data_IF_375470119466
#
_entry.id   IF_375470119466
#
_cell.length_a   1.000
_cell.length_b   1.000
_cell.length_c   1.000
_cell.angle_alpha   90.00
_cell.angle_beta   90.00
_cell.angle_gamma   90.00
#
_symmetry.space_group_name_H-M   'P 1'
#
loop_
_entity.id
_entity.type
_entity.pdbx_description
1 polymer ?
#
# COMPACT_ATOMS: atom_id res chain seq x y z
N UNK A 1 80.12 -12.43 13.69
CA UNK A 1 79.19 -12.06 14.63
C UNK A 1 78.20 -13.53 14.36
N UNK A 2 77.75 -13.96 15.30
CA UNK A 2 76.24 -14.87 15.21
C UNK A 2 75.06 -14.38 15.20
N UNK A 3 74.03 -14.95 14.53
CA UNK A 3 73.43 -15.71 15.01
C UNK A 3 72.59 -16.41 14.25
N UNK A 4 72.40 -17.74 14.67
CA UNK A 4 71.56 -18.58 13.78
C UNK A 4 70.15 -18.40 13.16
N UNK A 5 69.21 -18.34 11.82
CA UNK A 5 69.17 -19.54 11.10
C UNK A 5 68.13 -20.53 12.49
N UNK A 6 66.58 -20.50 11.11
CA UNK A 6 66.29 -21.87 11.13
C UNK A 6 65.20 -21.75 10.25
N UNK A 7 65.79 -22.72 9.27
CA UNK A 7 64.24 -22.74 7.68
C UNK A 7 63.97 -24.30 8.33
N UNK A 8 62.32 -24.64 7.61
CA UNK A 8 61.77 -25.66 7.22
C UNK A 8 60.67 -25.96 7.57
N UNK A 9 59.68 -26.66 6.99
CA UNK A 9 59.23 -27.16 5.54
C UNK A 9 58.18 -28.38 5.51
N UNK A 10 57.64 -28.90 4.72
CA UNK A 10 57.16 -29.80 4.27
C UNK A 10 55.56 -30.07 4.99
N UNK A 11 54.24 -29.57 4.36
CA UNK A 11 53.78 -30.79 3.73
C UNK A 11 51.68 -30.94 4.76
N UNK A 12 51.13 -31.09 4.32
CA UNK A 12 50.48 -31.98 2.98
C UNK A 12 49.49 -31.78 2.80
N UNK A 13 48.65 -31.90 1.68
CA UNK A 13 47.80 -32.03 1.00
C UNK A 13 46.83 -33.25 1.63
N UNK A 14 45.01 -33.46 1.80
CA UNK A 14 45.36 -34.37 0.79
C UNK A 14 43.15 -34.03 0.65
N UNK A 15 42.79 -34.58 -0.72
CA UNK A 15 41.86 -35.79 -1.12
C UNK A 15 40.44 -34.06 -1.41
N UNK A 16 40.05 -34.17 -2.41
CA UNK A 16 38.16 -34.00 -3.07
C UNK A 16 37.70 -34.85 -2.17
N UNK A 17 36.37 -34.94 -1.94
CA UNK A 17 35.27 -36.18 -1.68
C UNK A 17 34.45 -35.35 -2.95
N UNK A 18 33.59 -36.07 -3.89
CA UNK A 18 32.09 -35.58 -4.21
C UNK A 18 31.27 -36.17 -4.04
N UNK A 19 30.22 -35.64 -3.55
CA UNK A 19 29.06 -36.42 -3.42
C UNK A 19 28.42 -37.32 -4.74
N UNK A 20 28.15 -38.67 -4.67
CA UNK A 20 27.49 -39.02 -6.32
C UNK A 20 26.16 -38.43 -6.14
N UNK A 21 25.66 -38.86 -7.23
CA UNK A 21 24.10 -38.28 -7.92
C UNK A 21 23.34 -39.54 -7.32
N UNK A 22 22.12 -38.98 -6.80
CA UNK A 22 20.51 -39.83 -6.44
C UNK A 22 19.90 -40.23 -7.51
N UNK A 23 19.91 -41.58 -8.00
CA UNK A 23 19.28 -41.71 -9.12
C UNK A 23 17.78 -41.56 -8.66
N UNK A 24 16.38 -41.40 -9.47
CA UNK A 24 15.31 -41.59 -8.94
C UNK A 24 14.59 -41.84 -10.52
N UNK A 25 13.93 -42.76 -10.19
CA UNK A 25 13.22 -42.71 -11.70
C UNK A 25 12.21 -42.38 -12.30
N UNK A 26 12.00 -42.05 -13.05
CA UNK A 26 10.34 -41.75 -13.55
C UNK A 26 10.04 -42.49 -14.37
N UNK A 27 8.56 -42.96 -14.17
CA UNK A 27 7.75 -43.86 -15.20
C UNK A 27 6.69 -43.53 -15.17
N UNK A 28 5.74 -42.86 -16.45
CA UNK A 28 4.93 -42.89 -16.84
C UNK A 28 4.05 -44.03 -16.98
N UNK A 29 2.47 -43.80 -16.64
CA UNK A 29 1.02 -44.43 -17.10
C UNK A 29 0.12 -43.92 -15.60
N UNK A 30 -0.85 -43.52 -16.50
CA UNK A 30 -1.78 -44.07 -17.49
C UNK A 30 -2.72 -45.07 -17.54
N UNK A 31 -3.88 -44.70 -17.61
CA UNK A 31 -5.53 -45.90 -17.89
C UNK A 31 -5.48 -46.37 -16.39
N UNK A 32 -7.31 -46.49 -15.85
CA UNK A 32 -8.11 -47.37 -15.91
C UNK A 32 -8.45 -48.34 -15.51
N UNK A 33 -8.71 -48.91 -14.46
CA UNK A 33 -9.71 -50.13 -14.82
C UNK A 33 -10.18 -50.95 -13.53
N UNK A 34 -11.56 -51.00 -13.49
CA UNK A 34 -12.53 -51.23 -12.35
C UNK A 34 -12.27 -52.72 -12.08
N UNK A 35 -13.54 -53.48 -11.29
CA UNK A 35 -13.11 -54.62 -10.59
C UNK A 35 -12.44 -54.55 -9.51
N UNK A 36 -12.43 -56.12 -8.12
CA UNK A 36 -14.11 -56.19 -7.95
C UNK A 36 -13.74 -57.60 -7.47
N UNK A 37 -14.73 -58.05 -6.05
CA UNK A 37 -15.09 -58.91 -5.30
C UNK A 37 -13.50 -59.06 -4.30
N UNK A 38 -13.38 -59.96 -3.61
CA UNK A 38 -14.39 -60.36 -2.32
C UNK A 38 -13.95 -61.21 -1.12
N UNK A 39 -14.14 -61.68 0.21
CA UNK A 39 -15.46 -61.59 0.89
C UNK A 39 -14.95 -61.70 2.56
N UNK A 40 -16.08 -61.11 3.34
CA UNK A 40 -16.40 -61.75 4.68
C UNK A 40 -16.92 -61.41 5.34
N UNK A 41 -17.79 -61.91 5.75
CA UNK A 41 -19.19 -61.92 7.15
C UNK A 41 -18.80 -62.89 7.89
N UNK A 42 -19.53 -63.85 8.60
CA UNK A 42 -20.45 -63.52 9.78
C UNK A 42 -20.40 -63.58 10.63
N UNK A 43 -21.36 -64.11 11.69
CA UNK A 43 -22.72 -64.31 11.97
C UNK A 43 -23.51 -63.60 13.37
N UNK A 44 -24.89 -62.88 13.44
CA UNK A 44 -26.11 -63.67 14.15
C UNK A 44 -27.08 -63.06 13.92
N UNK A 45 -28.37 -63.83 14.26
CA UNK A 45 -29.65 -63.81 14.28
C UNK A 45 -30.61 -63.23 15.14
N UNK A 46 -32.08 -63.52 14.97
CA UNK A 46 -32.97 -63.36 13.72
C UNK A 46 -34.45 -62.56 14.76
N UNK A 47 -35.42 -61.89 13.66
CA UNK A 47 -36.66 -61.46 14.34
C UNK A 47 -37.91 -61.32 13.12
N UNK A 48 -38.99 -62.19 13.59
CA UNK A 48 -39.87 -61.64 12.50
C UNK A 48 -41.31 -62.08 13.09
N UNK A 49 -42.90 -61.76 13.00
CA UNK A 49 -43.24 -61.51 11.35
C UNK A 49 -44.80 -60.60 11.11
N UNK A 50 -44.78 -60.35 10.09
CA UNK A 50 -46.24 -60.04 9.91
C UNK A 50 -47.70 -59.27 10.74
N UNK A 51 -47.83 -57.91 9.91
CA UNK A 51 -49.17 -57.35 10.04
C UNK A 51 -49.37 -56.64 8.53
N UNK A 52 -51.02 -56.63 7.81
CA UNK A 52 -51.06 -56.27 6.72
C UNK A 52 -52.77 -54.83 7.18
N UNK A 53 -52.80 -54.75 5.66
CA UNK A 53 -54.05 -53.66 5.27
C UNK A 53 -54.05 -51.76 6.20
N UNK A 54 -54.71 -51.15 5.68
CA UNK A 54 -55.63 -50.71 4.97
C UNK A 54 -55.56 -49.41 4.06
N UNK A 55 -55.43 -49.39 2.95
CA UNK A 55 -56.98 -48.62 2.04
C UNK A 55 -57.24 -47.19 1.92
N UNK A 56 -57.53 -47.35 0.40
CA UNK A 56 -58.05 -45.71 0.27
C UNK A 56 -59.67 -46.07 0.17
N UNK A 57 -60.21 -44.41 0.03
CA UNK A 57 -61.75 -44.61 -0.10
C UNK A 57 -61.90 -43.61 -0.84
N UNK A 58 -62.66 -42.99 -1.64
CA UNK A 58 -63.23 -42.31 -2.87
C UNK A 58 -64.03 -41.53 -2.31
N UNK A 59 -64.33 -40.04 -3.19
CA UNK A 59 -65.48 -39.30 -3.46
C UNK A 59 -65.60 -38.78 -4.61
N UNK A 60 -66.12 -38.83 -5.38
CA UNK A 60 -66.59 -37.93 -6.76
C UNK A 60 -67.70 -36.81 -6.24
N UNK A 61 -67.70 -36.00 -7.04
CA UNK A 61 -68.65 -34.89 -7.26
C UNK A 61 -68.39 -34.33 -8.61
N UNK A 62 -69.37 -33.92 -9.45
CA UNK A 62 -68.98 -33.46 -10.90
C UNK A 62 -71.10 -32.66 -10.87
N UNK A 63 -71.11 -31.53 -12.11
CA UNK A 63 -70.51 -31.13 -13.27
C UNK A 63 -69.74 -29.54 -13.30
N UNK A 64 -69.67 -29.38 -14.89
CA UNK A 64 -70.24 -27.98 -14.53
C UNK A 64 -68.92 -27.21 -14.41
N UNK A 65 -68.50 -26.12 -15.77
CA UNK A 65 -68.75 -25.85 -16.34
C UNK A 65 -67.84 -25.62 -18.19
N UNK A 66 -68.08 -26.03 -19.52
CA UNK A 66 -67.56 -25.54 -20.74
C UNK A 66 -66.10 -24.37 -20.47
N UNK A 67 -65.41 -25.27 -21.46
CA UNK A 67 -64.42 -24.36 -22.29
C UNK A 67 -64.49 -23.63 -23.09
N UNK A 68 -63.11 -22.86 -22.85
CA UNK A 68 -62.64 -21.97 -23.45
C UNK A 68 -61.19 -21.97 -24.19
N UNK A 69 -61.13 -21.46 -25.62
CA UNK A 69 -60.63 -22.41 -26.64
C UNK A 69 -59.18 -21.00 -26.59
N UNK A 70 -58.26 -21.51 -25.92
CA UNK A 70 -57.04 -20.73 -25.53
C UNK A 70 -55.72 -21.72 -26.95
N UNK A 71 -55.25 -20.80 -27.93
CA UNK A 71 -54.58 -21.47 -28.64
C UNK A 71 -52.97 -21.41 -27.44
N UNK A 72 -52.57 -22.67 -27.34
CA UNK A 72 -51.08 -23.18 -26.74
C UNK A 72 -50.17 -23.31 -27.63
N UNK A 73 -49.26 -21.70 -27.89
CA UNK A 73 -48.71 -21.47 -28.34
C UNK A 73 -47.34 -22.02 -27.28
N UNK A 74 -46.53 -22.77 -27.34
CA UNK A 74 -45.38 -23.68 -26.40
C UNK A 74 -44.12 -22.46 -27.72
N UNK A 75 -42.88 -21.99 -26.47
CA UNK A 75 -42.41 -21.42 -26.87
C UNK A 75 -40.92 -21.09 -27.65
N UNK A 76 -40.88 -20.43 -28.46
CA UNK A 76 -39.82 -20.30 -29.14
C UNK A 76 -38.88 -19.41 -28.37
N UNK A 77 -37.91 -20.67 -27.21
CA UNK A 77 -36.64 -20.20 -26.54
C UNK A 77 -36.24 -19.02 -27.30
N UNK A 78 -35.90 -17.99 -26.89
CA UNK A 78 -34.81 -16.94 -27.59
C UNK A 78 -33.38 -17.34 -27.02
N UNK A 79 -32.76 -17.84 -28.11
CA UNK A 79 -31.04 -17.89 -27.31
C UNK A 79 -30.95 -16.93 -25.85
N UNK A 80 -30.44 -17.35 -24.87
CA UNK A 80 -29.89 -16.43 -24.14
C UNK A 80 -28.93 -15.17 -24.30
N UNK A 81 -29.68 -14.53 -24.46
CA UNK A 81 -28.72 -12.74 -24.85
C UNK A 81 -27.21 -12.94 -24.30
N UNK A 82 -26.66 -13.56 -24.93
CA UNK A 82 -25.06 -13.24 -24.57
C UNK A 82 -25.06 -12.18 -23.76
N UNK A 83 -24.86 -11.51 -22.50
CA UNK A 83 -24.49 -10.74 -21.91
C UNK A 83 -22.94 -10.32 -21.76
N UNK A 84 -22.63 -9.72 -23.61
CA UNK A 84 -21.19 -9.77 -23.27
C UNK A 84 -21.25 -8.60 -22.42
N UNK A 85 -20.67 -8.75 -21.26
CA UNK A 85 -20.07 -7.55 -20.34
C UNK A 85 -19.23 -6.27 -21.55
N UNK A 86 -19.67 -5.39 -21.28
CA UNK A 86 -19.49 -4.27 -21.64
C UNK A 86 -18.02 -3.79 -20.83
N UNK A 87 -17.31 -4.29 -21.46
CA UNK A 87 -15.57 -3.59 -21.73
C UNK A 87 -15.48 -2.07 -21.10
N UNK A 88 -15.68 -1.35 -20.00
CA UNK A 88 -15.94 -0.17 -19.38
C UNK A 88 -14.59 0.08 -19.86
N UNK A 89 -15.03 1.05 -21.26
CA UNK A 89 -13.87 2.08 -22.19
C UNK A 89 -12.59 2.10 -20.79
N UNK A 90 -11.58 1.47 -20.93
CA UNK A 90 -10.33 1.79 -19.97
C UNK A 90 -9.94 3.45 -20.35
N UNK A 91 -9.96 4.48 -19.66
CA UNK A 91 -10.50 5.97 -19.15
C UNK A 91 -9.93 6.40 -18.47
N UNK A 92 -8.81 6.20 -17.53
CA UNK A 92 -8.61 6.76 -16.41
C UNK A 92 -8.67 8.30 -16.07
N UNK A 93 -8.69 8.71 -14.89
CA UNK A 93 -9.37 10.23 -15.20
C UNK A 93 -7.86 11.30 -15.87
N UNK A 94 -7.97 12.33 -16.07
CA UNK A 94 -7.22 13.33 -16.68
C UNK A 94 -6.24 13.57 -15.41
N UNK A 95 -4.32 13.34 -15.78
CA UNK A 95 -3.83 13.91 -15.29
C UNK A 95 -3.00 15.24 -15.52
N UNK A 96 -2.06 16.09 -15.11
CA UNK A 96 -1.16 17.03 -15.59
C UNK A 96 0.12 16.51 -16.46
N UNK A 97 0.02 17.10 -17.12
CA UNK A 97 1.38 16.91 -18.35
C UNK A 97 2.60 17.68 -17.91
N UNK A 98 2.38 18.66 -16.72
CA UNK A 98 3.46 19.79 -16.01
C UNK A 98 3.33 19.73 -14.54
N UNK A 99 3.65 19.52 -14.13
CA UNK A 99 4.00 19.71 -12.33
C UNK A 99 3.89 21.22 -12.05
N UNK A 100 3.71 21.35 -11.18
CA UNK A 100 4.14 22.78 -10.67
C UNK A 100 5.24 23.31 -10.01
N UNK A 101 6.36 22.39 -10.09
CA UNK A 101 7.93 22.43 -10.11
C UNK A 101 8.54 22.69 -8.45
N UNK A 102 8.75 22.40 -8.25
CA UNK A 102 9.69 21.93 -6.92
C UNK A 102 9.44 20.49 -6.78
N UNK A 103 10.15 20.13 -5.82
CA UNK A 103 10.80 18.59 -4.92
C UNK A 103 8.88 18.59 -4.51
N UNK A 104 8.08 17.42 -4.25
CA UNK A 104 6.74 17.07 -3.59
C UNK A 104 7.26 16.96 -2.14
N UNK A 105 6.45 17.08 -1.22
CA UNK A 105 6.28 17.79 -0.08
C UNK A 105 6.57 16.15 0.31
N UNK A 106 6.03 15.18 -0.07
CA UNK A 106 6.61 14.30 0.95
C UNK A 106 7.82 13.12 0.49
N UNK A 107 8.26 13.47 -0.38
CA UNK A 107 9.72 13.72 -1.25
C UNK A 107 10.67 14.14 -0.37
N UNK A 108 10.61 15.58 0.15
CA UNK A 108 10.98 16.12 0.33
C UNK A 108 11.23 16.05 2.53
N UNK A 109 10.33 15.92 2.55
CA UNK A 109 9.96 15.24 3.93
C UNK A 109 10.71 14.18 5.02
N UNK A 110 10.55 13.18 3.62
CA UNK A 110 11.17 11.83 3.71
C UNK A 110 12.85 12.11 3.57
N UNK A 111 13.13 13.02 3.02
CA UNK A 111 14.56 13.03 2.73
C UNK A 111 15.52 11.94 1.70
N UNK A 112 14.74 11.37 0.73
CA UNK A 112 14.37 10.39 0.03
C UNK A 112 16.42 10.24 -0.48
N UNK A 113 16.65 11.69 -1.27
CA UNK A 113 17.96 12.01 -1.58
C UNK A 113 19.68 11.96 -1.06
N UNK A 114 19.03 11.99 -0.08
CA UNK A 114 20.14 11.45 1.33
C UNK A 114 20.23 9.63 1.84
N UNK A 115 18.97 9.75 1.50
CA UNK A 115 18.84 7.85 1.94
C UNK A 115 19.71 7.16 0.52
N UNK A 116 19.85 7.64 -0.87
CA UNK A 116 19.93 7.19 -1.96
C UNK A 116 22.34 7.26 -1.60
N UNK A 117 22.18 8.37 -0.85
CA UNK A 117 23.51 7.92 -0.91
C UNK A 117 24.45 6.32 0.01
N UNK A 118 23.13 6.10 0.49
CA UNK A 118 23.63 4.87 1.08
C UNK A 118 22.85 3.61 0.62
N UNK A 119 21.66 3.91 -0.29
CA UNK A 119 20.91 2.50 -1.32
C UNK A 119 19.94 3.24 -1.93
N UNK A 120 19.78 2.41 -2.76
CA UNK A 120 18.59 3.11 -4.16
C UNK A 120 17.36 1.89 -4.75
N UNK A 121 17.84 0.73 -3.84
CA UNK A 121 16.78 -0.38 -3.82
C UNK A 121 17.81 -1.20 -4.84
N UNK A 122 18.42 -1.08 -5.19
CA UNK A 122 19.17 -1.93 -6.50
C UNK A 122 18.92 -3.23 -6.39
N UNK A 123 18.68 -4.17 -7.09
CA UNK A 123 18.91 -5.32 -7.15
C UNK A 123 17.28 -5.99 -6.16
N UNK A 124 16.75 -5.07 -5.68
CA UNK A 124 15.51 -5.65 -4.86
C UNK A 124 14.69 -5.90 -5.73
N UNK A 125 14.02 -6.51 -5.36
CA UNK A 125 12.29 -7.26 -6.28
C UNK A 125 11.50 -6.57 -5.50
N UNK A 126 10.13 -5.75 -6.16
CA UNK A 126 9.40 -5.06 -5.49
C UNK A 126 8.07 -5.81 -6.09
N UNK A 127 7.05 -6.59 -5.67
CA UNK A 127 6.06 -7.13 -6.17
C UNK A 127 4.71 -5.84 -5.64
N UNK A 128 4.23 -5.58 -6.23
CA UNK A 128 2.79 -4.09 -6.65
C UNK A 128 1.41 -4.91 -6.87
N UNK A 129 0.60 -4.85 -5.51
CA UNK A 129 -0.92 -5.59 -6.17
C UNK A 129 -1.55 -5.10 -6.35
N UNK A 130 -1.82 -4.25 -7.01
CA UNK A 130 -2.66 -3.16 -7.75
C UNK A 130 -3.70 -3.24 -8.65
N UNK A 131 -3.80 -1.59 -9.22
CA UNK A 131 -5.07 -1.75 -10.33
C UNK A 131 -4.41 -2.05 -11.85
N UNK A 132 -2.88 -2.37 -11.92
CA UNK A 132 -2.18 -2.50 -13.27
C UNK A 132 -1.44 -0.72 -13.36
N UNK A 133 -0.59 -1.00 -14.62
CA UNK A 133 0.48 -0.29 -15.04
C UNK A 133 0.21 0.84 -16.13
N UNK A 134 0.51 1.96 -16.22
CA UNK A 134 0.87 2.82 -17.32
C UNK A 134 2.34 2.68 -17.75
N UNK A 135 2.74 1.37 -18.29
CA UNK A 135 4.23 0.91 -18.42
C UNK A 135 5.14 1.75 -19.46
N UNK A 136 4.13 2.44 -20.83
CA UNK A 136 4.33 3.72 -21.43
C UNK A 136 5.10 5.33 -20.61
N UNK A 137 4.52 5.00 -19.37
CA UNK A 137 4.91 6.87 -18.76
C UNK A 137 6.09 6.49 -18.38
N UNK A 138 6.66 7.55 -18.72
CA UNK A 138 8.34 7.56 -18.71
C UNK A 138 9.37 7.38 -17.78
N UNK A 139 8.57 7.81 -16.35
CA UNK A 139 9.43 7.28 -15.58
C UNK A 139 9.80 6.09 -14.95
N UNK A 140 8.21 5.18 -15.63
CA UNK A 140 8.26 3.74 -14.89
C UNK A 140 8.69 2.72 -16.40
N UNK A 141 8.83 2.91 -17.20
CA UNK A 141 9.93 2.29 -18.77
C UNK A 141 10.63 1.13 -18.36
N UNK A 142 10.74 -0.26 -18.31
CA UNK A 142 11.33 -1.25 -18.24
C UNK A 142 11.98 -1.73 -16.85
N UNK A 143 10.73 -1.27 -15.98
CA UNK A 143 10.73 -1.61 -14.78
C UNK A 143 10.12 -2.85 -14.19
N UNK A 144 8.93 -3.31 -15.05
CA UNK A 144 8.21 -4.29 -14.37
C UNK A 144 7.97 -5.56 -15.65
N UNK A 145 7.78 -6.64 -15.08
CA UNK A 145 7.25 -7.73 -14.96
C UNK A 145 5.63 -7.72 -14.74
N UNK A 146 4.85 -8.56 -15.83
CA UNK A 146 3.30 -8.38 -15.58
C UNK A 146 2.49 -9.66 -15.20
N UNK A 147 1.37 -9.59 -14.49
CA UNK A 147 0.53 -10.63 -14.15
C UNK A 147 -0.52 -9.83 -14.30
N UNK A 148 -1.99 -10.36 -15.23
CA UNK A 148 -3.02 -9.66 -14.53
C UNK A 148 -4.18 -11.17 -14.24
N UNK A 149 -4.54 -10.68 -13.06
CA UNK A 149 -5.39 -11.61 -12.32
C UNK A 149 -6.88 -11.17 -12.43
N UNK A 150 -7.27 -10.23 -13.28
CA UNK A 150 -8.39 -9.43 -13.85
C UNK A 150 -8.83 -10.07 -15.38
N UNK A 151 -7.96 -11.06 -16.58
CA UNK A 151 -8.19 -11.11 -17.84
C UNK A 151 -8.52 -9.72 -18.82
N UNK A 152 -8.32 -8.40 -18.10
CA UNK A 152 -8.45 -7.16 -19.38
C UNK A 152 -7.52 -6.67 -19.50
N UNK A 153 -6.00 -7.33 -19.02
CA UNK A 153 -4.80 -6.87 -19.51
C UNK A 153 -4.02 -6.06 -18.31
N UNK A 154 -2.86 -5.43 -18.65
CA UNK A 154 -2.16 -5.12 -17.74
C UNK A 154 -2.47 -3.32 -17.40
N UNK A 155 -3.16 -2.59 -18.39
CA UNK A 155 -3.16 -1.63 -18.45
C UNK A 155 -3.78 -0.62 -17.27
N UNK A 156 -3.17 0.08 -16.48
CA UNK A 156 -4.20 1.07 -15.57
C UNK A 156 -5.47 1.75 -15.79
N UNK A 157 -6.31 1.13 -15.24
CA UNK A 157 -7.35 2.45 -16.26
C UNK A 157 -7.96 2.83 -14.48
N UNK A 158 -7.66 3.13 -13.40
CA UNK A 158 -7.58 3.70 -12.48
C UNK A 158 -6.57 4.78 -12.10
N UNK A 159 -5.58 3.98 -12.63
CA UNK A 159 -4.31 5.02 -12.53
C UNK A 159 -3.84 5.19 -11.06
N UNK A 160 -4.57 4.07 -10.26
CA UNK A 160 -4.16 4.21 -8.86
C UNK A 160 -2.76 3.21 -8.42
N UNK A 161 -2.69 2.29 -9.37
CA UNK A 161 -1.20 0.90 -9.45
C UNK A 161 0.05 1.77 -9.89
N UNK A 162 -0.40 3.04 -11.23
CA UNK A 162 0.76 3.62 -11.75
C UNK A 162 1.04 4.82 -10.72
N UNK A 163 0.10 5.18 -9.49
CA UNK A 163 0.79 6.06 -9.10
C UNK A 163 1.79 5.21 -7.66
N UNK A 164 1.14 4.29 -7.37
CA UNK A 164 1.87 3.12 -6.41
C UNK A 164 3.25 3.25 -6.70
N UNK A 165 3.56 2.33 -8.09
CA UNK A 165 4.34 2.07 -8.67
C UNK A 165 5.03 3.16 -8.98
N UNK A 166 4.83 4.51 -9.25
CA UNK A 166 5.68 5.32 -9.21
C UNK A 166 6.02 6.31 -7.68
N UNK A 167 5.21 6.04 -6.81
CA UNK A 167 5.71 6.48 -5.55
C UNK A 167 6.85 5.29 -4.88
N UNK A 168 7.05 3.97 -5.70
CA UNK A 168 8.05 2.97 -5.29
C UNK A 168 9.59 3.32 -5.77
N UNK A 169 8.96 3.32 -7.52
CA UNK A 169 9.87 2.59 -8.17
C UNK A 169 10.53 4.01 -9.67
N UNK A 170 9.51 4.90 -9.44
CA UNK A 170 9.48 5.76 -10.30
C UNK A 170 11.07 6.32 -10.77
N UNK A 171 11.76 6.40 -11.63
CA UNK A 171 12.64 6.71 -11.88
C UNK A 171 12.81 7.89 -12.19
N UNK A 172 14.21 9.05 -11.71
CA UNK A 172 14.54 10.04 -12.15
C UNK A 172 14.37 10.09 -13.66
N UNK A 173 14.01 11.61 -14.03
CA UNK A 173 13.49 12.08 -15.51
C UNK A 173 13.62 13.39 -15.57
N UNK A 174 14.84 13.80 -16.73
CA UNK A 174 14.93 14.99 -17.16
C UNK A 174 13.93 16.11 -16.87
N UNK A 175 13.74 17.41 -16.06
CA UNK A 175 12.88 18.46 -16.43
C UNK A 175 11.66 17.82 -15.09
N UNK A 176 11.54 16.89 -14.78
CA UNK A 176 10.55 16.28 -13.41
C UNK A 176 11.04 16.07 -11.90
N UNK A 177 10.62 17.25 -11.28
CA UNK A 177 11.22 16.91 -9.80
C UNK A 177 10.41 15.79 -8.99
N UNK A 178 9.66 15.19 -9.52
CA UNK A 178 9.09 13.62 -8.51
C UNK A 178 9.99 12.17 -8.96
N UNK A 179 10.31 11.48 -7.79
CA UNK A 179 11.05 10.52 -8.21
C UNK A 179 10.21 9.70 -7.45
N UNK A 180 10.44 8.12 -7.32
CA UNK A 180 10.19 7.08 -6.67
C UNK A 180 11.27 7.12 -5.30
N UNK A 181 10.90 6.14 -4.05
CA UNK A 181 11.84 5.58 -2.82
C UNK A 181 12.76 5.05 -2.99
N UNK A 182 12.96 3.89 -4.26
CA UNK A 182 13.29 2.74 -4.74
C UNK A 182 13.95 2.62 -6.16
N UNK A 183 14.03 4.12 -6.85
CA UNK A 183 13.82 4.18 -8.35
C UNK A 183 15.22 3.14 -9.09
N UNK A 184 15.57 2.20 -8.37
CA UNK A 184 16.58 1.31 -8.97
C UNK A 184 16.26 0.12 -8.66
N UNK A 185 15.23 -0.30 -7.55
CA UNK A 185 14.46 -1.56 -7.76
C UNK A 185 13.54 -2.02 -8.53
N UNK A 186 13.63 -3.58 -9.19
CA UNK A 186 12.99 -4.46 -10.16
C UNK A 186 11.47 -4.53 -9.75
N UNK A 187 10.55 -3.58 -10.50
CA UNK A 187 9.04 -4.33 -9.93
C UNK A 187 8.20 -5.34 -10.54
N UNK A 188 7.66 -5.77 -10.09
CA UNK A 188 6.57 -6.98 -10.48
C UNK A 188 5.02 -6.99 -10.15
N UNK A 189 4.66 -6.15 -11.23
CA UNK A 189 3.14 -5.91 -11.45
C UNK A 189 2.10 -7.00 -11.38
N UNK A 190 1.29 -6.95 -10.40
CA UNK A 190 0.40 -7.66 -9.98
C UNK A 190 -0.75 -6.78 -10.09
N UNK A 191 -1.71 -7.04 -11.44
CA UNK A 191 -3.18 -6.27 -11.71
C UNK A 191 -4.15 -7.11 -11.03
N UNK A 192 -4.98 -6.97 -9.83
CA UNK A 192 -5.65 -7.75 -8.92
C UNK A 192 -7.06 -7.27 -9.28
N UNK A 193 -7.44 -6.33 -9.51
CA UNK A 193 -8.85 -5.57 -9.87
C UNK A 193 -8.69 -4.35 -11.05
N UNK A 194 -9.46 -3.70 -11.71
CA UNK A 194 -10.13 -2.52 -12.28
C UNK A 194 -10.28 -1.58 -11.94
N UNK A 195 -10.70 -1.39 -9.99
CA UNK A 195 -11.83 -0.81 -9.46
C UNK A 195 -10.35 -0.18 -8.49
N UNK A 196 -11.21 0.43 -7.00
CA UNK A 196 -10.52 0.51 -6.01
C UNK A 196 -10.19 -0.48 -4.80
N UNK A 197 -11.26 -1.21 -5.07
CA UNK A 197 -11.37 -2.43 -4.22
C UNK A 197 -11.02 -3.71 -5.18
N UNK A 198 -11.10 -4.60 -4.54
CA UNK A 198 -10.02 -6.17 -4.58
C UNK A 198 -11.12 -6.98 -4.47
N UNK A 199 -10.93 -8.36 -5.07
CA UNK A 199 -11.25 -9.66 -4.97
C UNK A 199 -10.47 -10.56 -4.22
N UNK A 200 -10.56 -11.11 -2.93
CA UNK A 200 -10.05 -11.09 -1.98
C UNK A 200 -9.01 -12.84 -2.51
N UNK A 201 -9.93 -13.51 -3.55
CA UNK A 201 -9.42 -14.80 -4.02
C UNK A 201 -8.01 -14.14 -5.05
N UNK A 202 -8.40 -13.08 -5.92
CA UNK A 202 -7.28 -12.68 -6.80
C UNK A 202 -5.99 -11.94 -5.90
N UNK A 203 -6.20 -11.10 -4.26
CA UNK A 203 -5.75 -10.31 -4.10
C UNK A 203 -4.11 -11.59 -2.83
N UNK A 204 -4.82 -13.38 -2.96
CA UNK A 204 -3.89 -14.10 -2.15
C UNK A 204 -3.64 -14.82 -3.25
N UNK A 205 -4.15 -15.02 -4.43
CA UNK A 205 -3.35 -15.72 -5.58
C UNK A 205 -2.01 -14.78 -5.92
N UNK A 206 -2.45 -13.30 -5.70
CA UNK A 206 -1.45 -12.78 -6.62
C UNK A 206 0.06 -12.74 -5.34
N UNK A 207 -0.71 -12.85 -3.72
CA UNK A 207 0.89 -12.84 -2.76
C UNK A 207 1.50 -13.84 -3.17
N UNK A 208 0.68 -15.11 -3.81
CA UNK A 208 1.43 -16.40 -4.35
C UNK A 208 2.40 -16.32 -5.18
N UNK A 209 1.66 -16.04 -6.04
CA UNK A 209 2.36 -15.42 -6.95
C UNK A 209 3.87 -14.73 -7.01
N UNK A 210 3.93 -12.91 -6.20
CA UNK A 210 5.02 -12.73 -5.83
C UNK A 210 5.57 -13.97 -4.99
N UNK A 211 5.42 -14.64 -4.52
CA UNK A 211 6.41 -15.70 -3.90
C UNK A 211 7.05 -16.37 -4.78
N UNK A 212 6.39 -16.99 -6.03
CA UNK A 212 6.72 -17.98 -6.80
C UNK A 212 7.94 -17.02 -7.72
N UNK A 213 7.32 -15.67 -7.65
CA UNK A 213 8.30 -14.70 -8.79
C UNK A 213 9.86 -14.44 -7.54
N UNK A 214 9.65 -14.59 -6.38
CA UNK A 214 10.88 -14.27 -5.73
C UNK A 214 10.60 -12.86 -5.43
N UNK A 215 9.71 -12.22 -5.12
CA UNK A 215 9.88 -10.59 -4.75
C UNK A 215 10.05 -10.79 -2.84
N UNK A 216 10.77 -9.62 -2.73
CA UNK A 216 11.30 -9.80 -1.25
C UNK A 216 10.82 -8.65 -0.50
N UNK A 217 9.91 -7.57 -1.48
CA UNK A 217 8.82 -6.92 -0.88
C UNK A 217 7.60 -7.20 -1.41
N UNK A 218 6.43 -7.08 -1.06
CA UNK A 218 5.09 -6.76 -1.42
C UNK A 218 4.42 -5.37 -0.95
N UNK A 219 4.06 -4.62 -1.65
CA UNK A 219 3.37 -3.72 -1.89
C UNK A 219 1.56 -3.97 -2.12
N UNK A 220 0.98 -3.85 -0.96
CA UNK A 220 -0.86 -4.21 -0.97
C UNK A 220 -1.65 -2.73 -0.66
N UNK A 221 -2.08 -2.24 -1.78
CA UNK A 221 -3.39 -1.00 -1.49
C UNK A 221 -4.33 -1.28 -1.28
N UNK A 222 -4.80 -2.33 -1.41
CA UNK A 222 -6.23 -3.11 -1.45
C UNK A 222 -6.55 -3.46 0.00
N UNK A 223 -7.62 -3.18 0.58
CA UNK A 223 -8.58 -3.57 2.21
C UNK A 223 -8.96 -4.90 1.90
N UNK A 224 -9.36 -5.67 2.33
CA UNK A 224 -10.42 -6.72 2.57
C UNK A 224 -10.83 -6.96 3.84
N UNK A 225 -11.81 -7.90 3.77
CA UNK A 225 -12.01 -9.09 5.27
C UNK A 225 -10.88 -9.78 5.43
N UNK A 226 -10.86 -10.17 6.93
CA UNK A 226 -10.42 -11.62 7.02
C UNK A 226 -10.82 -12.88 5.86
N UNK A 227 -9.91 -13.32 5.85
CA UNK A 227 -10.12 -14.52 5.02
C UNK A 227 -8.96 -15.70 5.32
N UNK A 228 -9.44 -16.65 5.68
CA UNK A 228 -8.57 -17.96 5.55
C UNK A 228 -7.57 -18.44 4.77
N UNK A 229 -7.96 -18.13 3.08
CA UNK A 229 -7.38 -18.03 2.20
C UNK A 229 -6.24 -17.04 2.03
N UNK A 230 -6.63 -15.80 2.42
CA UNK A 230 -5.50 -14.46 2.05
C UNK A 230 -4.41 -14.77 3.28
N UNK A 231 -5.14 -14.99 5.03
CA UNK A 231 -4.27 -15.26 5.59
C UNK A 231 -3.41 -16.59 5.39
N UNK A 232 -3.57 -17.63 5.16
CA UNK A 232 -2.48 -18.65 4.72
C UNK A 232 -1.28 -17.89 3.22
N UNK A 233 -1.86 -17.26 2.37
CA UNK A 233 -0.79 -16.61 1.27
C UNK A 233 -0.21 -16.37 2.02
N UNK A 234 -0.34 -14.89 3.16
CA UNK A 234 0.47 -13.92 4.18
C UNK A 234 1.14 -14.55 4.30
N UNK A 235 1.24 -15.81 5.36
CA UNK A 235 1.74 -16.40 6.11
C UNK A 235 3.44 -17.30 4.86
N UNK A 236 2.55 -17.65 4.03
CA UNK A 236 3.13 -18.02 3.04
C UNK A 236 4.51 -17.35 2.82
N UNK A 237 3.62 -16.03 2.14
CA UNK A 237 4.82 -15.15 1.75
C UNK A 237 6.01 -14.73 2.85
N UNK A 238 5.41 -14.24 4.54
CA UNK A 238 6.20 -14.14 5.36
C UNK A 238 7.42 -15.18 5.80
N UNK A 239 6.66 -16.67 5.82
CA UNK A 239 7.35 -17.77 5.79
C UNK A 239 8.78 -17.73 4.55
N UNK A 240 8.53 -16.81 3.85
CA UNK A 240 9.80 -17.26 2.79
C UNK A 240 10.46 -16.02 2.61
N UNK A 241 10.47 -15.53 3.84
CA UNK A 241 11.44 -14.12 3.67
C UNK A 241 11.28 -12.95 3.06
N UNK A 242 9.79 -12.53 2.95
CA UNK A 242 9.30 -11.48 2.11
C UNK A 242 8.10 -10.30 3.25
N UNK A 243 9.34 -9.22 3.18
CA UNK A 243 8.62 -8.02 3.71
C UNK A 243 6.99 -7.56 2.99
N UNK A 244 5.67 -7.68 3.83
CA UNK A 244 4.78 -7.11 3.44
C UNK A 244 4.71 -6.28 3.80
N UNK A 245 4.25 -5.01 3.55
CA UNK A 245 3.38 -3.62 3.78
C UNK A 245 2.15 -3.23 2.62
N UNK A 246 1.52 -3.25 3.68
CA UNK A 246 -0.21 -3.01 3.28
C UNK A 246 -1.06 -1.70 3.96
N UNK A 247 -1.99 -1.09 3.19
CA UNK A 247 -2.64 -0.05 3.10
C UNK A 247 -3.44 -0.37 4.54
N UNK A 248 -3.71 0.43 5.68
CA UNK A 248 -4.46 0.64 6.85
C UNK A 248 -5.97 0.53 6.87
N UNK A 249 -6.09 0.92 5.38
CA UNK A 249 -7.06 1.09 5.13
C UNK A 249 -8.05 3.03 5.38
N UNK A 250 -8.81 3.54 4.66
CA UNK A 250 -9.24 4.65 4.67
C UNK A 250 -10.92 4.45 5.03
N UNK A 251 -11.03 5.47 6.06
CA UNK A 251 -12.47 5.82 6.24
C UNK A 251 -12.99 6.85 5.93
N UNK A 252 -14.69 7.27 5.73
CA UNK A 252 -15.04 8.52 5.86
C UNK A 252 -16.26 8.44 6.14
N UNK A 253 -16.37 7.33 7.21
CA UNK A 253 -17.60 7.31 8.30
C UNK A 253 -16.76 6.54 9.51
N UNK A 254 -16.84 6.93 10.79
CA UNK A 254 -16.16 6.54 11.92
C UNK A 254 -17.60 4.20 11.87
N UNK A 255 -18.36 4.81 11.57
CA UNK A 255 -18.23 3.07 11.19
C UNK A 255 -17.58 2.30 10.36
N UNK A 256 -16.59 2.56 9.38
CA UNK A 256 -16.13 2.01 8.54
C UNK A 256 -14.94 1.54 9.55
N UNK A 257 -14.68 2.01 10.58
CA UNK A 257 -13.32 1.93 11.31
C UNK A 257 -13.22 0.78 11.75
N UNK A 258 -13.12 -0.04 11.21
CA UNK A 258 -13.15 -1.67 11.06
C UNK A 258 -11.60 -2.38 10.55
N UNK A 259 -10.87 -3.61 10.87
CA UNK A 259 -9.71 -3.40 10.99
C UNK A 259 -9.46 -4.31 9.54
N UNK A 260 -8.38 -3.61 9.00
CA UNK A 260 -8.73 -3.88 6.77
C UNK A 260 -7.15 -5.17 7.06
N UNK A 261 -7.80 -5.84 6.04
CA UNK A 261 -6.46 -7.49 5.80
C UNK A 261 -6.14 -6.90 4.67
N UNK A 262 -4.79 -7.26 3.94
CA UNK A 262 -4.32 -8.14 5.18
C UNK A 262 -3.04 -7.31 5.84
N UNK A 263 -3.40 -5.89 6.33
CA UNK A 263 -2.63 -5.18 7.19
C UNK A 263 -2.50 -5.43 8.62
N UNK A 264 -4.10 -6.00 9.19
CA UNK A 264 -4.21 -6.41 10.47
C UNK A 264 -3.96 -8.16 10.38
N UNK A 265 -3.03 -8.07 9.57
CA UNK A 265 -2.35 -9.74 9.94
C UNK A 265 -1.06 -9.79 10.81
N UNK A 266 -0.75 -10.63 11.62
CA UNK A 266 0.55 -10.53 11.97
C UNK A 266 1.96 -11.08 11.24
N UNK A 267 3.05 -9.97 11.60
CA UNK A 267 3.64 -10.06 10.61
C UNK A 267 3.62 -8.96 9.71
N UNK A 268 2.66 -8.46 9.11
CA UNK A 268 2.52 -7.62 8.43
C UNK A 268 2.83 -6.08 8.45
N UNK A 269 3.57 -5.28 8.15
CA UNK A 269 3.57 -3.85 8.13
C UNK A 269 2.32 -2.94 7.56
N UNK A 270 1.53 -3.21 8.53
CA UNK A 270 0.37 -1.62 8.28
C UNK A 270 0.69 -0.51 8.67
N UNK A 271 0.38 0.61 7.25
CA UNK A 271 0.86 1.61 7.05
C UNK A 271 -0.60 2.63 7.49
N UNK A 272 -0.53 3.71 7.80
CA UNK A 272 -1.45 4.90 8.32
C UNK A 272 -1.15 5.84 7.26
N UNK A 273 -2.26 7.09 6.99
CA UNK A 273 -1.69 7.58 6.04
C UNK A 273 -1.12 9.00 7.29
N UNK A 274 -0.48 9.78 6.92
CA UNK A 274 -0.41 11.15 7.32
C UNK A 274 -0.25 12.48 6.61
N UNK A 275 -0.66 13.38 7.26
CA UNK A 275 -0.71 14.63 6.55
C UNK A 275 0.55 15.68 6.41
N UNK A 276 1.00 16.79 5.82
CA UNK A 276 2.29 17.40 5.63
C UNK A 276 2.69 18.09 6.91
N UNK A 277 1.93 18.21 8.02
CA UNK A 277 2.78 18.92 9.47
C UNK A 277 2.74 17.08 9.81
N UNK A 278 2.79 16.11 9.47
CA UNK A 278 2.90 14.73 10.52
C UNK A 278 1.83 14.13 11.20
N UNK A 279 0.78 14.56 11.24
CA UNK A 279 -0.06 14.24 12.23
C UNK A 279 -0.60 13.04 11.12
N UNK A 280 -1.71 11.92 11.98
CA UNK A 280 -2.27 10.95 11.45
C UNK A 280 -3.57 11.77 10.64
N UNK A 281 -3.97 11.77 9.41
CA UNK A 281 -5.34 11.96 8.53
C UNK A 281 -6.25 11.37 8.91
N UNK A 282 -7.56 12.27 9.05
CA UNK A 282 -8.70 11.95 9.93
C UNK A 282 -9.45 10.84 9.10
N UNK A 283 -8.73 10.48 7.66
CA UNK A 283 -9.25 9.10 6.36
C UNK A 283 -8.36 7.75 6.88
N UNK A 284 -7.80 8.21 7.89
CA UNK A 284 -6.31 6.99 8.00
C UNK A 284 -7.24 6.16 9.54
N UNK A 285 -8.07 4.76 8.94
CA UNK A 285 -8.32 3.80 9.85
C UNK A 285 -6.94 3.67 10.96
N UNK A 286 -8.26 3.68 12.18
CA UNK A 286 -7.50 3.66 13.36
C UNK A 286 -7.96 1.95 14.11
N UNK A 287 -8.86 1.04 13.95
CA UNK A 287 -8.72 -0.18 14.05
C UNK A 287 -7.72 -1.07 13.26
N UNK A 288 -6.83 -1.11 12.25
CA UNK A 288 -5.77 -1.00 12.22
C UNK A 288 -4.45 -1.44 13.04
N UNK A 289 -3.65 -2.34 12.65
CA UNK A 289 -2.76 -1.98 14.28
C UNK A 289 -1.29 -1.44 13.12
N UNK A 290 -1.12 -0.45 12.96
CA UNK A 290 -0.28 1.04 12.18
C UNK A 290 0.62 0.41 12.75
N UNK A 291 1.70 0.01 12.63
CA UNK A 291 3.33 -0.03 12.30
C UNK A 291 4.01 1.25 12.23
N UNK A 292 3.49 2.26 11.44
CA UNK A 292 4.15 3.10 10.77
C UNK A 292 3.04 4.44 10.00
N UNK A 293 3.11 6.03 10.58
CA UNK A 293 2.60 6.38 9.05
C UNK A 293 4.06 6.54 8.05
N UNK A 294 2.71 7.10 6.30
CA UNK A 294 3.74 7.78 5.29
C UNK A 294 2.91 8.82 5.30
N UNK A 295 3.91 9.51 4.36
CA UNK A 295 3.05 10.42 3.67
C UNK A 295 1.41 10.07 2.68
N UNK A 296 0.34 10.78 3.28
CA UNK A 296 -0.84 10.31 2.39
C UNK A 296 -1.81 11.05 2.26
N UNK A 297 -1.43 12.13 2.42
CA UNK A 297 -2.31 13.37 2.00
C UNK A 297 -1.79 14.19 0.96
N UNK A 298 -2.35 15.09 -0.05
CA UNK A 298 -1.59 15.74 -0.90
C UNK A 298 -0.37 15.61 -1.82
N UNK A 299 -1.19 13.87 -2.45
CA UNK A 299 0.22 13.41 -2.97
C UNK A 299 0.00 13.80 -4.37
N UNK A 300 1.41 13.88 -4.75
CA UNK A 300 2.06 14.09 -6.11
C UNK A 300 2.22 12.87 -6.71
N UNK A 301 1.90 12.15 -7.63
CA UNK A 301 2.61 11.00 -8.27
C UNK A 301 1.98 11.01 -10.03
N UNK A 302 3.19 9.92 -10.32
CA UNK A 302 2.77 9.38 -11.57
C UNK A 302 1.88 9.20 -12.15
N UNK A 303 0.86 9.26 -13.24
CA UNK A 303 -0.28 8.61 -13.38
C UNK A 303 -0.13 8.56 -14.77
N UNK A 304 -1.58 7.69 -15.51
CA UNK A 304 -1.91 7.18 -17.00
C UNK A 304 -1.64 8.18 -17.77
N UNK A 305 -0.92 7.52 -18.77
CA UNK A 305 -1.16 8.55 -20.93
C UNK A 305 0.12 9.46 -20.17
N UNK A 306 1.28 9.16 -19.37
CA UNK A 306 2.28 10.28 -19.37
C UNK A 306 1.94 11.13 -18.70
N UNK A 307 1.03 11.22 -17.63
CA UNK A 307 0.26 12.62 -16.83
C UNK A 307 1.40 11.99 -15.40
N UNK A 308 0.76 13.19 -14.66
CA UNK A 308 0.57 13.16 -12.99
C UNK A 308 -0.56 13.88 -12.16
N UNK A 309 -0.91 12.86 -11.21
CA UNK A 309 -2.39 13.06 -10.71
C UNK A 309 -1.40 14.55 -9.49
N UNK A 310 -2.48 15.31 -9.16
CA UNK A 310 -2.27 15.82 -7.93
C UNK A 310 -3.27 15.74 -7.04
N UNK A 311 -2.81 16.04 -5.44
CA UNK A 311 -3.97 15.89 -4.19
C UNK A 311 -4.55 14.58 -4.18
N UNK A 312 -3.63 13.30 -4.39
CA UNK A 312 -3.88 12.08 -3.88
C UNK A 312 -4.34 11.93 -3.29
N UNK A 313 -4.86 11.57 -1.91
CA UNK A 313 -5.13 10.63 -0.59
C UNK A 313 -5.32 9.71 -0.72
N UNK A 314 -4.84 9.08 0.56
CA UNK A 314 -5.08 7.67 0.73
C UNK A 314 -3.41 6.78 1.96
N UNK A 315 -4.04 5.71 2.74
CA UNK A 315 -3.35 4.98 3.22
C UNK A 315 -2.04 3.72 2.09
N UNK A 316 -2.95 3.88 1.40
CA UNK A 316 -2.24 2.88 0.18
C UNK A 316 -1.40 3.65 -0.65
N UNK A 317 -1.11 5.25 -0.75
CA UNK A 317 0.52 5.90 -1.28
C UNK A 317 1.12 5.84 -0.09
N UNK A 318 0.82 5.88 1.16
CA UNK A 318 2.13 5.85 2.30
C UNK A 318 2.12 4.47 2.72
N UNK A 319 1.79 3.06 1.97
CA UNK A 319 2.28 2.51 1.75
C UNK A 319 3.45 1.90 0.97
N UNK A 320 2.95 2.65 -0.24
CA UNK A 320 4.02 2.68 -1.39
C UNK A 320 5.50 3.90 -0.90
N UNK A 321 5.36 4.19 0.46
CA UNK A 321 6.18 5.21 0.27
C UNK A 321 7.30 3.87 1.36
N UNK A 322 6.58 3.39 2.35
CA UNK A 322 7.45 2.50 3.26
C UNK A 322 7.72 1.54 2.65
N UNK A 323 6.94 0.79 1.24
CA UNK A 323 7.57 -0.38 0.79
C UNK A 323 8.93 -0.17 -0.40
N UNK A 324 8.95 0.95 -0.47
CA UNK A 324 10.38 2.17 -1.70
C UNK A 324 11.22 1.82 -0.29
N UNK A 325 11.16 2.46 1.34
CA UNK A 325 11.80 2.38 2.03
C UNK A 325 12.17 1.04 2.42
N UNK A 326 11.72 0.12 2.18
CA UNK A 326 11.96 -1.60 2.79
C UNK A 326 12.83 -2.06 1.58
N UNK A 327 12.72 -1.55 0.47
CA UNK A 327 13.06 -1.79 -0.45
C UNK A 327 15.22 -0.97 -0.32
N UNK A 328 15.10 0.25 -0.10
CA UNK A 328 16.36 0.40 0.25
C UNK A 328 16.72 -0.63 1.48
N UNK A 329 16.50 -0.77 2.39
CA UNK A 329 16.78 -1.21 3.42
C UNK A 329 17.31 -2.89 2.89
N UNK A 330 16.37 -3.72 2.27
CA UNK A 330 17.19 -4.54 1.77
C UNK A 330 18.37 -4.40 0.90
N UNK A 331 18.67 -3.86 -0.22
CA UNK A 331 19.28 -3.35 -1.00
C UNK A 331 20.65 -3.27 0.43
N UNK A 332 20.60 -1.97 1.00
CA UNK A 332 21.86 -1.52 2.00
C UNK A 332 21.94 -2.92 3.41
N UNK A 333 21.48 -4.01 3.55
CA UNK A 333 21.48 -4.98 4.59
C UNK A 333 20.82 -6.51 3.81
N UNK A 334 21.31 -6.93 2.81
CA UNK A 334 20.79 -7.93 2.36
C UNK A 334 20.68 -9.14 3.32
N UNK A 335 20.92 -9.07 4.28
CA UNK A 335 21.44 -10.39 5.84
C UNK A 335 20.15 -10.21 6.35
N UNK A 336 19.48 -8.89 6.41
CA UNK A 336 18.17 -8.64 7.22
C UNK A 336 17.32 -9.57 6.95
N UNK A 337 16.46 -10.46 7.29
CA UNK A 337 15.41 -11.40 7.29
C UNK A 337 13.80 -10.59 7.20
N UNK A 338 12.48 -10.93 7.10
CA UNK A 338 11.37 -9.89 7.04
C UNK A 338 11.04 -9.25 8.17
N UNK A 339 11.44 -9.52 9.26
CA UNK A 339 10.87 -9.48 10.81
C UNK A 339 12.02 -8.46 11.04
N UNK A 340 13.31 -8.57 10.63
CA UNK A 340 14.47 -7.59 11.12
C UNK A 340 14.38 -6.26 10.41
N UNK A 341 13.76 -6.23 9.09
CA UNK A 341 13.43 -4.86 8.29
C UNK A 341 11.79 -4.84 8.39
N UNK A 342 11.21 -5.31 9.07
CA UNK A 342 9.99 -4.69 9.36
C UNK A 342 10.23 -3.94 11.22
N UNK A 343 11.17 -4.15 12.02
CA UNK A 343 11.25 -3.97 13.17
C UNK A 343 12.01 -2.80 12.90
N UNK A 344 13.11 -2.82 12.20
CA UNK A 344 13.80 -1.66 11.55
C UNK A 344 13.30 -0.42 11.47
N UNK A 345 12.31 -0.45 10.40
CA UNK A 345 11.50 0.60 9.80
C UNK A 345 10.52 0.87 10.80
N UNK A 346 10.34 0.18 11.76
CA UNK A 346 9.99 0.79 13.17
C UNK A 346 10.48 1.46 13.92
N UNK A 347 11.59 0.93 14.24
CA UNK A 347 12.50 1.82 16.09
C UNK A 347 12.81 3.12 14.84
N UNK A 348 13.32 3.18 13.28
CA UNK A 348 13.83 4.41 13.54
C UNK A 348 12.67 5.52 12.58
N UNK A 349 11.51 4.81 12.76
CA UNK A 349 10.04 5.87 12.93
C UNK A 349 10.26 7.36 13.75
N UNK A 350 10.00 8.11 13.07
CA UNK A 350 10.07 9.80 13.93
C UNK A 350 9.45 10.01 15.02
N UNK A 351 9.03 8.81 15.54
CA UNK A 351 8.25 8.70 16.92
C UNK A 351 6.50 8.84 16.45
N UNK A 352 5.98 8.23 17.80
CA UNK A 352 4.45 7.97 17.91
C UNK A 352 3.64 9.33 18.40
N UNK A 353 3.00 10.12 17.13
CA UNK A 353 2.11 11.32 17.72
C UNK A 353 1.19 10.90 18.37
N UNK A 354 0.55 10.30 18.69
CA UNK A 354 -0.82 10.29 19.09
C UNK A 354 -1.48 8.60 18.60
N UNK A 355 -2.51 8.26 19.26
CA UNK A 355 -3.09 7.05 18.99
C UNK A 355 -3.65 7.17 17.46
N UNK A 356 -3.09 5.56 17.10
CA UNK A 356 -3.27 5.24 15.85
C UNK A 356 -1.95 5.55 15.23
N UNK A 357 -0.87 6.41 15.21
CA UNK A 357 0.49 6.84 14.49
C UNK A 357 1.44 5.35 14.31
N UNK A 358 0.95 4.09 15.05
CA UNK A 358 1.95 3.37 15.23
C UNK A 358 3.49 4.36 15.81
N UNK A 359 4.84 3.68 15.49
CA UNK A 359 5.48 4.56 15.80
C UNK A 359 5.89 5.98 14.99
N UNK A 360 5.16 6.27 14.36
CA UNK A 360 5.43 7.66 13.75
C UNK A 360 5.74 7.50 12.19
N UNK A 361 6.15 8.43 11.57
CA UNK A 361 6.30 8.89 9.93
C UNK A 361 7.64 8.07 9.73
N UNK A 362 7.31 7.53 8.54
CA UNK A 362 8.75 6.35 8.51
C UNK A 362 9.77 7.55 8.02
N UNK A 363 11.38 6.91 8.58
CA UNK A 363 12.63 7.86 8.41
C UNK A 363 13.26 6.81 7.32
N UNK A 364 13.33 6.99 6.16
CA UNK A 364 14.13 6.28 5.02
C UNK A 364 15.71 6.43 5.40
N UNK A 365 16.47 7.74 6.04
CA UNK A 365 17.37 7.87 6.20
C UNK A 365 17.92 7.14 7.43
N UNK A 366 17.45 6.91 8.56
CA UNK A 366 17.55 6.49 9.72
C UNK A 366 17.51 5.05 9.27
N UNK A 367 16.53 4.51 8.72
CA UNK A 367 16.05 3.15 8.04
C UNK A 367 17.31 2.65 7.51
N UNK A 368 17.96 3.41 6.94
CA UNK A 368 19.42 2.76 5.75
C UNK A 368 20.53 3.21 6.36
N UNK A 369 20.78 4.24 7.73
CA UNK A 369 21.76 4.96 8.58
C UNK A 369 21.99 4.45 9.93
N UNK A 370 21.18 3.80 10.69
CA UNK A 370 20.71 3.40 12.01
C UNK A 370 21.43 2.42 12.12
N UNK A 371 22.69 2.37 13.36
CA UNK A 371 22.70 0.50 14.19
C UNK A 371 21.87 0.78 15.33
N UNK A 372 21.30 -0.61 15.02
CA UNK A 372 20.15 -0.93 16.01
C UNK A 372 21.01 -2.14 17.04
N UNK A 373 21.09 -2.11 18.08
CA UNK A 373 21.22 -2.85 18.80
C UNK A 373 20.69 -4.77 18.84
N UNK A 374 19.78 -4.67 18.56
CA UNK A 374 18.32 -5.78 18.30
C UNK A 374 19.10 -6.51 17.17
N UNK A 375 20.11 -6.01 16.18
CA UNK A 375 20.58 -6.53 15.24
C UNK A 375 21.66 -7.12 14.99
N UNK A 376 21.91 -8.56 14.97
CA UNK A 376 23.01 -9.27 14.86
C UNK A 376 24.21 -8.66 14.22
N UNK A 377 25.37 -7.26 14.78
CA UNK A 377 26.45 -7.17 14.44
C UNK A 377 27.63 -8.16 14.24
N UNK A 378 27.41 -9.33 14.15
CA UNK A 378 28.56 -10.48 13.66
C UNK A 378 29.14 -10.75 14.99
N UNK A 379 28.83 -10.42 16.34
CA UNK A 379 29.02 -11.01 17.60
C UNK A 379 28.35 -10.51 18.96
N UNK A 380 28.26 -11.05 19.71
CA UNK A 380 27.25 -10.80 21.05
C UNK A 380 27.51 -9.65 21.82
N UNK A 381 26.60 -8.07 21.70
CA UNK A 381 26.13 -6.94 22.81
C UNK A 381 26.22 -7.23 23.61
N UNK A 382 26.27 -7.30 24.95
CA UNK A 382 25.96 -7.63 26.32
C UNK A 382 24.63 -5.97 26.20
N UNK A 383 23.11 -5.84 26.14
CA UNK A 383 22.31 -5.15 26.19
C UNK A 383 23.19 -3.93 27.09
N UNK A 384 23.23 -2.71 26.98
CA UNK A 384 23.57 -1.67 27.14
C UNK A 384 23.01 -1.08 28.27
N UNK A 385 22.78 -0.89 29.98
CA UNK A 385 21.77 -0.39 30.58
C UNK A 385 21.14 0.53 30.14
N UNK A 386 19.90 0.65 30.35
CA UNK A 386 18.74 1.11 29.97
C UNK A 386 19.18 3.12 30.17
N UNK A 387 18.86 4.40 29.25
CA UNK A 387 19.91 5.01 29.17
C UNK A 387 18.62 5.99 30.02
N UNK A 388 20.06 6.40 30.88
CA UNK A 388 19.35 7.42 32.12
C UNK A 388 18.32 8.54 31.89
N UNK A 389 17.42 8.94 32.79
CA UNK A 389 16.71 9.29 32.47
C UNK A 389 17.51 11.09 32.06
N UNK A 390 16.96 11.57 30.52
CA UNK A 390 17.35 13.23 30.13
C UNK A 390 16.90 13.78 31.11
N UNK A 391 18.02 14.64 31.73
CA UNK A 391 17.76 15.73 32.68
C UNK A 391 16.79 16.77 32.31
N UNK A 392 16.01 16.88 33.28
CA UNK A 392 14.44 18.16 32.64
C UNK A 392 14.86 19.20 31.79
N UNK A 393 16.32 19.88 31.57
CA UNK A 393 16.86 21.07 31.47
C UNK A 393 17.72 21.31 30.29
N UNK A 394 17.58 19.56 29.67
CA UNK A 394 18.40 19.54 28.11
C UNK A 394 16.92 19.64 27.11
N UNK A 395 15.66 19.56 27.21
CA UNK A 395 15.35 20.03 25.93
C UNK A 395 15.27 21.87 26.04
N UNK A 396 15.83 22.05 25.26
CA UNK A 396 16.16 23.86 24.65
C UNK A 396 14.34 24.52 24.77
N UNK A 397 13.64 25.45 25.86
CA UNK A 397 12.20 25.62 26.01
C UNK A 397 12.64 26.61 24.51
N UNK A 398 10.82 26.53 23.97
CA UNK A 398 10.61 27.15 22.52
C UNK A 398 10.64 28.62 23.17
N UNK A 399 10.96 29.45 22.45
CA UNK A 399 11.64 31.13 22.52
C UNK A 399 10.20 31.48 23.06
N UNK A 400 9.85 32.09 24.04
CA UNK A 400 8.28 32.65 24.44
C UNK A 400 7.83 33.87 23.54
N UNK A 401 7.21 33.64 22.83
CA UNK A 401 6.02 33.84 21.48
C UNK A 401 6.36 35.48 22.32
N UNK A 402 7.01 36.29 20.93
CA UNK A 402 7.32 37.70 21.81
C UNK A 402 6.14 38.89 21.19
N UNK A 403 5.29 38.70 22.36
CA UNK A 403 3.88 39.55 22.42
C UNK A 403 4.18 40.84 22.05
N UNK A 404 5.44 41.66 22.62
CA UNK A 404 5.69 42.91 22.12
C UNK A 404 5.58 42.91 20.75
N UNK A 405 6.91 42.79 20.13
CA UNK A 405 6.53 42.88 18.77
C UNK A 405 5.21 42.45 18.16
N UNK A 406 4.23 41.37 18.17
CA UNK A 406 3.31 40.76 17.84
C UNK A 406 2.04 42.18 18.31
N UNK A 407 2.41 42.78 19.39
CA UNK A 407 1.17 44.10 20.02
C UNK A 407 1.92 45.39 19.15
N UNK A 408 3.28 45.60 18.66
CA UNK A 408 3.31 46.45 18.47
C UNK A 408 2.77 46.43 16.64
N UNK A 409 2.86 45.49 15.87
CA UNK A 409 2.36 45.09 14.52
C UNK A 409 0.96 44.89 14.25
N UNK A 410 0.38 44.59 15.49
CA UNK A 410 -0.46 45.16 15.25
C UNK A 410 -1.68 46.64 15.44
N UNK A 411 -0.85 47.10 16.22
CA UNK A 411 -0.96 48.45 16.41
C UNK A 411 -0.83 49.76 15.53
N UNK A 412 0.62 49.32 14.85
CA UNK A 412 0.94 49.79 13.65
C UNK A 412 -0.18 49.46 12.64
N UNK A 413 -0.36 48.62 12.03
CA UNK A 413 -1.41 48.14 11.29
C UNK A 413 -2.91 48.86 11.16
N UNK A 414 -3.60 48.52 12.31
CA UNK A 414 -4.70 49.43 12.93
C UNK A 414 -4.33 50.64 12.64
N UNK A 415 -3.21 51.46 13.07
CA UNK A 415 -3.23 52.93 13.20
C UNK A 415 -3.22 52.92 11.30
N UNK A 416 -2.55 52.49 10.66
CA UNK A 416 -2.13 52.53 9.12
C UNK A 416 -3.82 52.32 8.58
N UNK A 417 -4.80 51.63 8.65
CA UNK A 417 -5.65 51.83 8.34
C UNK A 417 -6.49 52.58 8.80
N UNK A 418 -6.70 52.83 9.56
CA UNK A 418 -7.60 54.58 10.07
C UNK A 418 -7.33 55.73 9.80
N UNK A 419 -5.76 55.56 9.05
CA UNK A 419 -5.86 56.92 8.55
C UNK A 419 -5.76 56.88 7.05
N UNK A 420 -5.68 55.84 6.33
CA UNK A 420 -6.35 55.20 5.31
C UNK A 420 -7.91 55.55 5.26
N UNK A 421 -8.50 55.37 5.75
CA UNK A 421 -9.81 55.56 5.78
C UNK A 421 -10.28 57.24 6.34
N UNK A 422 -9.69 57.72 7.24
CA UNK A 422 -9.67 59.08 7.28
C UNK A 422 -9.29 59.89 6.07
N UNK A 423 -8.65 59.52 5.46
CA UNK A 423 -8.08 60.30 4.32
C UNK A 423 -8.96 60.29 2.97
N UNK A 424 -9.50 58.69 2.69
CA UNK A 424 -10.43 58.51 1.81
C UNK A 424 -11.86 59.60 2.58
N UNK A 425 -12.30 59.55 3.50
CA UNK A 425 -13.73 60.17 3.97
C UNK A 425 -12.89 61.58 3.78
N UNK A 426 -11.99 62.18 3.85
CA UNK A 426 -11.78 63.56 3.70
C UNK A 426 -11.52 63.88 1.68
N UNK A 427 -11.14 63.31 1.63
CA UNK A 427 -11.13 62.98 -0.03
C UNK A 427 -12.72 63.19 -0.89
N UNK A 428 -13.84 62.78 -0.03
CA UNK A 428 -15.07 62.14 -0.42
C UNK A 428 -15.67 63.43 -0.37
N UNK A 429 -15.42 64.18 1.04
CA UNK A 429 -16.19 65.10 1.55
C UNK A 429 -15.48 66.53 1.34
N UNK A 430 -14.70 66.64 0.88
CA UNK A 430 -14.01 68.44 0.55
C UNK A 430 -14.33 68.72 -1.24
N UNK A 431 -14.30 68.17 -2.01
CA UNK A 431 -14.87 68.39 -3.25
C UNK A 431 -16.06 68.29 -3.12
N UNK A 432 -17.06 68.31 -2.83
CA UNK A 432 -18.27 68.43 -2.59
C UNK A 432 -19.34 69.41 -1.96
N UNK A 433 -17.89 70.24 -0.63
CA UNK A 433 -18.07 71.15 -0.07
C UNK A 433 -17.69 72.82 -0.99
N UNK A 434 -16.77 72.37 -1.73
CA UNK A 434 -16.15 73.38 -2.76
C UNK A 434 -17.65 73.59 -3.85
N UNK A 435 -18.25 72.44 -3.97
CA UNK A 435 -19.31 72.48 -4.84
C UNK A 435 -20.37 73.71 -4.87
N UNK A 436 -20.91 73.43 -3.08
CA UNK A 436 -21.54 74.49 -3.03
C UNK A 436 -22.01 75.98 -3.00
N UNK A 437 -20.63 76.50 -2.79
CA UNK A 437 -20.23 78.02 -2.74
C UNK A 437 -19.79 78.66 -3.78
N UNK A 438 -19.87 78.20 -5.14
CA UNK A 438 -19.90 78.50 -6.40
C UNK A 438 -21.51 78.91 -7.08
N UNK A 439 -22.13 78.96 -6.20
CA UNK A 439 -24.07 79.45 -6.41
C UNK A 439 -24.06 80.29 -6.21
N UNK A 440 -23.69 81.64 -5.36
CA UNK A 440 -23.59 82.87 -4.93
C UNK A 440 -23.31 84.14 -6.04
N UNK A 441 -24.55 84.35 -6.67
CA UNK A 441 -24.44 85.72 -7.58
C UNK A 441 -24.74 86.68 -7.18
N UNK A 442 -24.11 87.56 -6.82
CA UNK A 442 -24.73 88.93 -6.12
C UNK A 442 -26.20 89.71 -6.90
N UNK A 443 -26.91 90.01 -5.61
CA UNK A 443 -28.23 90.46 -5.93
C UNK A 443 -28.05 91.99 -6.86
N UNK A 444 -29.30 92.33 -7.51
CA UNK A 444 -29.36 93.37 -8.21
C UNK A 444 -29.50 94.88 -7.87
#
# INVERSE_FOLDING_TARGET
>A
MHVHAHQSSIGSHPSESQPAPLDLPLSLAKSAGCVGNERSRPPHRPAGPDNVRCSAMIGRVLPTAVLALGLATAPAAAPPAAVASAFEECNPAAGVVKLPGGEPWAQKRLDIKTAWRLSTGAGVRVAIIDSGLDIKHPQLRGLSSFIDFTGTGYTDCVGHGTAVTGIIAGRVYPGVAFHGVAPQSTVIELKQSNQAEGHVANLAAAIDKAVQLRAEVINISIKAADNPILKAAVRNALARDIVIVAAAGNITDKNEDVPAYPGSYEGVLAVGSATPDGRRADSSNTATPVGVLGPGVGIIAPWPRGSYKLDLEGSSFSAAYVSGTAALVRARFPHLDQEQVRRRIIATADGSVGKGTGAGMVNPVLAVSAVLPFEPAGRPVVAAPAPAPIPADAIAKVPAEDVVTRNISLAVTAGALTLAAVAGALGVVLPRGRGRLRRAGPPV
#
